data_IF_965650500994
#
_entry.id   IF_965650500994
#
_cell.length_a   1.000
_cell.length_b   1.000
_cell.length_c   1.000
_cell.angle_alpha   90.00
_cell.angle_beta   90.00
_cell.angle_gamma   90.00
#
_symmetry.space_group_name_H-M   'P 1'
#
loop_
_entity.id
_entity.type
_entity.pdbx_description
1 polymer ?
#
# COMPACT_ATOMS: atom_id res chain seq x y z
N UNK A 1 -13.19 1.92 1.76
CA UNK A 1 -11.93 1.85 2.52
C UNK A 1 -11.16 2.58 1.16
N UNK A 2 -11.10 3.64 1.54
CA UNK A 2 -10.51 4.72 -0.02
C UNK A 2 -9.51 3.85 -0.61
N UNK A 3 -8.28 2.98 -0.25
CA UNK A 3 -7.66 1.90 -1.02
C UNK A 3 -8.28 0.80 -1.90
N UNK A 4 -9.40 0.38 -1.15
CA UNK A 4 -10.03 -0.74 -2.02
C UNK A 4 -11.05 -0.34 -3.02
N UNK A 5 -11.49 0.95 -2.93
CA UNK A 5 -11.81 1.67 -4.07
C UNK A 5 -10.76 2.41 -5.11
N UNK A 6 -10.31 2.76 -4.39
CA UNK A 6 -8.75 3.13 -5.64
C UNK A 6 -7.62 3.53 -4.81
N UNK A 7 -6.86 2.01 -5.16
CA UNK A 7 -5.36 1.78 -4.65
C UNK A 7 -4.63 2.64 -5.70
N UNK A 8 -4.59 3.29 -6.65
CA UNK A 8 -3.94 4.48 -6.96
C UNK A 8 -4.31 5.76 -6.78
N UNK A 9 -5.27 5.97 -5.49
CA UNK A 9 -5.43 7.20 -4.86
C UNK A 9 -4.63 8.09 -4.19
N UNK A 10 -4.45 9.13 -5.15
CA UNK A 10 -2.94 10.25 -4.63
C UNK A 10 -4.18 11.27 -5.54
N UNK A 11 -3.29 12.68 -4.65
CA UNK A 11 -4.24 14.09 -5.04
C UNK A 11 -2.53 14.49 -6.10
N UNK A 12 -1.41 14.34 -5.87
CA UNK A 12 0.12 14.59 -6.61
C UNK A 12 0.00 13.84 -7.54
N UNK A 13 0.13 12.33 -7.53
CA UNK A 13 0.36 12.02 -8.41
C UNK A 13 -0.09 10.17 -7.80
N UNK A 14 -0.49 9.23 -8.82
CA UNK A 14 -0.86 7.85 -8.98
C UNK A 14 -0.25 7.02 -7.83
N UNK A 15 -1.07 6.56 -6.61
CA UNK A 15 -0.82 6.12 -5.35
C UNK A 15 0.21 6.70 -4.13
N UNK A 16 0.16 7.90 -4.20
CA UNK A 16 0.52 8.64 -3.27
C UNK A 16 0.40 7.87 -1.75
N UNK A 17 -1.52 7.72 -2.26
CA UNK A 17 -1.92 7.20 -0.42
C UNK A 17 -1.06 6.16 -0.15
N UNK A 18 -0.50 5.19 -1.13
CA UNK A 18 0.32 4.21 -1.32
C UNK A 18 1.74 4.86 -0.83
N UNK A 19 2.49 5.63 -1.19
CA UNK A 19 4.03 5.78 -0.12
C UNK A 19 3.61 6.20 1.19
N UNK A 20 2.72 7.11 1.24
CA UNK A 20 2.67 7.60 2.70
C UNK A 20 2.12 6.55 3.55
N UNK A 21 1.85 5.21 3.12
CA UNK A 21 1.89 4.33 3.83
C UNK A 21 2.78 3.40 3.73
N UNK A 22 3.65 3.22 2.58
CA UNK A 22 4.80 2.61 3.17
C UNK A 22 5.66 3.40 3.85
N UNK A 23 5.57 4.55 4.16
CA UNK A 23 6.57 5.42 5.07
C UNK A 23 6.31 4.97 6.06
N UNK A 24 4.95 4.52 7.11
CA UNK A 24 4.52 4.43 8.21
C UNK A 24 5.37 2.83 8.76
N UNK A 25 5.72 3.01 10.27
CA UNK A 25 6.68 2.15 10.93
C UNK A 25 5.86 0.87 10.89
N UNK A 26 5.97 -0.08 10.81
CA UNK A 26 5.91 -1.52 11.09
C UNK A 26 5.31 -1.78 12.20
N UNK A 27 5.42 -0.75 13.32
CA UNK A 27 5.14 -0.87 14.91
C UNK A 27 3.51 -0.71 14.49
N UNK A 28 2.96 0.14 13.93
CA UNK A 28 1.87 1.22 14.11
C UNK A 28 1.22 0.04 13.13
N UNK A 29 1.69 -0.52 12.67
CA UNK A 29 0.31 -2.04 11.86
C UNK A 29 0.36 -3.06 12.55
N UNK A 30 1.18 -3.47 13.31
CA UNK A 30 0.95 -4.62 14.68
C UNK A 30 -0.32 -4.02 15.47
N UNK A 31 -0.29 -2.67 15.93
CA UNK A 31 -1.71 -2.16 16.47
C UNK A 31 -2.83 -3.09 15.54
N UNK A 32 -2.93 -3.10 14.70
CA UNK A 32 -4.01 -2.23 13.61
C UNK A 32 -3.62 -3.39 12.45
N UNK A 33 -3.43 -4.83 12.68
CA UNK A 33 -3.69 -5.90 11.66
C UNK A 33 -4.50 -6.59 10.48
N UNK A 34 -5.79 -5.81 11.19
CA UNK A 34 -7.21 -5.74 9.84
C UNK A 34 -6.67 -4.50 9.13
N UNK A 35 -6.69 -3.55 9.08
CA UNK A 35 -5.81 -2.49 8.16
C UNK A 35 -4.80 -3.06 7.65
N UNK A 36 -3.80 -3.39 8.54
CA UNK A 36 -2.54 -4.31 7.26
C UNK A 36 -3.24 -5.00 6.20
N UNK A 37 -3.97 -5.98 6.78
CA UNK A 37 -4.31 -6.98 5.68
C UNK A 37 -4.86 -6.52 4.70
N UNK A 38 -5.88 -5.32 4.70
CA UNK A 38 -6.98 -4.73 3.72
C UNK A 38 -5.47 -4.23 2.86
N UNK A 39 -4.43 -3.33 3.51
CA UNK A 39 -3.56 -2.51 2.58
C UNK A 39 -2.83 -3.79 1.87
N UNK A 40 -2.45 -4.56 2.62
CA UNK A 40 -1.42 -6.10 1.71
C UNK A 40 -3.01 -6.47 0.53
N UNK A 41 -3.76 -6.66 0.48
CA UNK A 41 -4.56 -6.81 -0.85
C UNK A 41 -4.97 -5.71 -1.56
N UNK A 42 -4.96 -4.91 -1.08
CA UNK A 42 -4.84 -3.64 -2.16
C UNK A 42 -3.86 -3.24 -3.18
N UNK A 43 -2.77 -4.10 -2.17
CA UNK A 43 -1.17 -3.53 -3.07
C UNK A 43 -1.10 -4.72 -3.69
N UNK A 44 -1.91 -5.77 -3.78
CA UNK A 44 -1.61 -7.32 -4.40
C UNK A 44 -2.59 -6.30 -5.86
N UNK A 45 -3.08 -5.69 -6.10
CA UNK A 45 -4.11 -5.27 -6.80
C UNK A 45 -3.53 -4.16 -7.55
N UNK A 46 -2.57 -3.27 -7.32
CA UNK A 46 -1.62 -2.01 -7.84
C UNK A 46 -0.46 -3.07 -8.45
N UNK A 47 -0.13 -4.36 -8.04
CA UNK A 47 1.02 -4.66 -8.83
C UNK A 47 0.33 -5.50 -10.33
N UNK A 48 -1.24 -5.48 -10.56
CA UNK A 48 -1.72 -5.96 -11.76
C UNK A 48 -2.44 -4.80 -12.10
N UNK A 49 -2.56 -3.44 -11.79
CA UNK A 49 -3.11 -2.36 -12.46
C UNK A 49 -1.92 -1.37 -12.49
N UNK A 50 -1.06 -1.43 -12.12
CA UNK A 50 0.41 -0.49 -12.19
C UNK A 50 1.29 -1.03 -13.12
N UNK A 51 2.20 -0.44 -13.86
CA UNK A 51 3.31 -1.09 -13.96
C UNK A 51 4.81 -0.09 -14.08
N UNK A 52 4.27 1.13 -13.23
CA UNK A 52 5.10 1.86 -12.13
C UNK A 52 5.98 1.06 -11.42
N UNK A 53 7.66 1.27 -11.90
CA UNK A 53 8.09 0.53 -11.08
C UNK A 53 8.51 1.39 -9.72
N UNK A 54 8.39 2.88 -9.32
CA UNK A 54 8.67 3.29 -8.16
C UNK A 54 7.41 2.64 -6.82
N UNK A 55 6.27 2.87 -7.55
CA UNK A 55 4.41 2.23 -7.06
C UNK A 55 4.91 0.47 -6.87
N UNK A 56 5.63 0.08 -7.38
CA UNK A 56 5.70 -1.82 -7.41
C UNK A 56 6.90 -2.14 -6.09
N UNK A 57 7.70 -0.92 -6.12
CA UNK A 57 8.91 -0.81 -4.73
C UNK A 57 8.28 -0.23 -3.76
N UNK A 58 7.40 0.45 -3.64
CA UNK A 58 6.50 0.80 -2.61
C UNK A 58 5.91 -0.05 -2.39
N UNK A 59 5.36 -0.42 -3.08
CA UNK A 59 4.11 -1.93 -2.70
C UNK A 59 5.25 -2.70 -2.12
N UNK A 60 6.11 -3.46 -2.96
CA UNK A 60 6.91 -4.34 -1.95
C UNK A 60 7.72 -4.21 -0.83
N UNK A 61 7.49 -2.74 -0.49
CA UNK A 61 8.06 -2.53 0.92
C UNK A 61 7.12 -2.19 1.79
N UNK A 62 6.12 -1.70 1.52
CA UNK A 62 4.75 -2.00 2.37
C UNK A 62 4.43 -3.10 2.90
N UNK A 63 4.39 -4.02 1.79
CA UNK A 63 4.03 -5.39 1.94
C UNK A 63 5.25 -6.20 2.85
N UNK A 64 6.63 -5.91 2.76
CA UNK A 64 7.85 -6.46 3.38
C UNK A 64 7.36 -5.35 5.20
N UNK A 65 6.92 -4.61 5.30
CA UNK A 65 6.37 -3.87 6.70
C UNK A 65 5.20 -4.63 7.44
N UNK A 66 4.52 -5.11 6.66
CA UNK A 66 3.08 -5.91 6.96
C UNK A 66 3.09 -7.19 7.41
N UNK A 67 4.42 -7.91 7.31
CA UNK A 67 4.89 -9.49 7.49
C UNK A 67 4.66 -10.12 6.64
N UNK A 68 4.36 -9.85 5.14
CA UNK A 68 3.18 -10.70 4.48
C UNK A 68 4.47 -10.96 2.83
#
# INVERSE_FOLDING_TARGET
MLLHDDVLAGEKYDGELLAALASVSAECWQGNKSLAQEAACALAEVNNLSQDPELLKDASTLMRALGV
#
